data_IF_109230915555
#
_entry.id   IF_109230915555
#
_cell.length_a   1.000
_cell.length_b   1.000
_cell.length_c   1.000
_cell.angle_alpha   90.00
_cell.angle_beta   90.00
_cell.angle_gamma   90.00
#
_symmetry.space_group_name_H-M   'P 1'
#
loop_
_entity.id
_entity.type
_entity.pdbx_description
1 polymer ?
#
# COMPACT_ATOMS: atom_id res chain seq x y z
N UNK A 1 76.27 -13.66 -6.09
CA UNK A 1 74.76 -12.66 -5.72
C UNK A 1 74.65 -12.29 -7.34
N UNK A 2 73.43 -13.12 -7.38
CA UNK A 2 72.18 -12.35 -7.32
C UNK A 2 71.21 -12.11 -6.57
N UNK A 3 70.31 -11.36 -6.35
CA UNK A 3 68.99 -11.23 -5.21
C UNK A 3 68.04 -11.23 -6.09
N UNK A 4 66.91 -12.33 -5.70
CA UNK A 4 65.47 -12.70 -6.13
C UNK A 4 65.15 -11.38 -5.63
N UNK A 5 63.81 -10.70 -6.57
CA UNK A 5 63.19 -10.01 -6.30
C UNK A 5 61.59 -10.63 -6.29
N UNK A 6 61.35 -11.39 -5.41
CA UNK A 6 59.71 -11.43 -5.69
C UNK A 6 58.46 -10.66 -5.24
N UNK A 7 57.86 -9.96 -5.86
CA UNK A 7 56.81 -9.23 -5.83
C UNK A 7 55.86 -9.79 -5.65
N UNK A 8 55.15 -9.80 -3.63
CA UNK A 8 54.21 -10.22 -3.52
C UNK A 8 53.12 -8.78 -3.95
N UNK A 9 52.16 -9.29 -4.77
CA UNK A 9 51.24 -8.40 -4.38
C UNK A 9 49.74 -8.94 -3.64
N UNK A 10 50.02 -8.22 -2.82
CA UNK A 10 49.07 -8.49 -1.77
C UNK A 10 47.60 -7.91 -2.47
N UNK A 11 46.74 -8.87 -2.75
CA UNK A 11 45.34 -8.37 -3.45
C UNK A 11 44.67 -7.93 -2.13
N UNK A 12 43.87 -6.22 -2.48
CA UNK A 12 42.85 -5.91 -1.43
C UNK A 12 42.00 -7.09 -1.79
N UNK A 13 41.26 -7.66 -1.74
CA UNK A 13 39.67 -7.77 -1.81
C UNK A 13 39.22 -6.85 -0.81
N UNK A 14 38.77 -6.07 -1.85
CA UNK A 14 37.36 -5.09 -1.32
C UNK A 14 36.10 -6.12 -0.96
N UNK A 15 36.20 -6.48 0.31
CA UNK A 15 34.97 -6.65 0.58
C UNK A 15 33.81 -5.60 0.50
N UNK A 16 33.53 -5.43 -0.20
CA UNK A 16 31.96 -4.55 -0.58
C UNK A 16 31.21 -5.22 0.05
N UNK A 17 30.91 -4.86 0.96
CA UNK A 17 30.00 -5.43 2.02
C UNK A 17 28.83 -4.38 1.73
N UNK A 18 27.87 -5.01 0.36
CA UNK A 18 26.65 -4.66 0.25
C UNK A 18 25.51 -4.50 1.28
N UNK A 19 25.58 -3.14 2.15
CA UNK A 19 24.44 -3.03 2.82
C UNK A 19 23.03 -3.49 2.36
N UNK A 20 22.53 -4.68 2.63
CA UNK A 20 20.97 -4.86 2.43
C UNK A 20 20.22 -4.14 2.74
N UNK A 21 19.65 -3.31 1.61
CA UNK A 21 18.74 -1.80 1.68
C UNK A 21 17.46 -3.05 2.73
N UNK A 22 16.85 -2.57 3.95
CA UNK A 22 16.09 -3.05 4.54
C UNK A 22 14.53 -3.03 3.97
N UNK A 23 14.05 -3.58 3.83
CA UNK A 23 13.04 -3.98 2.97
C UNK A 23 11.70 -3.79 3.97
N UNK A 24 11.87 -3.64 5.13
CA UNK A 24 10.33 -3.57 6.11
C UNK A 24 11.35 -2.55 7.41
N UNK A 25 10.16 -1.61 7.92
CA UNK A 25 10.35 -1.26 8.96
C UNK A 25 10.44 -1.92 10.39
N UNK A 26 11.12 -1.71 11.20
CA UNK A 26 10.82 -2.11 12.53
C UNK A 26 9.47 -2.59 13.05
N UNK A 27 8.46 -1.68 12.89
CA UNK A 27 7.63 -2.18 12.96
C UNK A 27 6.80 -2.80 12.41
N UNK A 28 7.24 -3.40 10.87
CA UNK A 28 7.22 -4.80 10.05
C UNK A 28 6.09 -4.25 9.00
N UNK A 29 6.53 -2.56 8.99
CA UNK A 29 5.74 -2.21 7.29
C UNK A 29 6.62 -2.43 6.12
N UNK A 30 5.63 -2.20 4.91
CA UNK A 30 7.19 -2.35 3.69
C UNK A 30 7.38 -0.56 3.49
N UNK A 31 9.27 -0.69 3.21
CA UNK A 31 9.52 0.39 3.25
C UNK A 31 10.17 0.72 1.59
N UNK A 32 10.60 -0.14 1.01
CA UNK A 32 11.04 0.20 -0.36
C UNK A 32 10.70 -0.65 -1.22
N UNK A 33 10.75 -0.77 -2.56
CA UNK A 33 10.11 -1.85 -3.47
C UNK A 33 8.61 -2.04 -3.63
N UNK A 34 7.84 -0.92 -3.06
CA UNK A 34 6.38 -1.53 -3.04
C UNK A 34 5.89 -1.70 -4.46
N UNK A 35 6.11 -1.63 -5.83
CA UNK A 35 5.90 -2.26 -6.82
C UNK A 35 6.73 -3.82 -7.17
N UNK A 36 6.14 -5.07 -6.21
CA UNK A 36 7.00 -5.95 -6.54
C UNK A 36 5.98 -7.36 -5.28
N UNK A 37 6.25 -8.70 -6.16
CA UNK A 37 5.37 -9.53 -5.33
C UNK A 37 5.45 -9.27 -3.93
N UNK A 38 3.78 -9.22 -3.57
CA UNK A 38 3.37 -9.55 -2.17
C UNK A 38 2.98 -11.15 -1.63
N UNK A 39 3.12 -10.95 -0.55
CA UNK A 39 2.41 -12.10 0.24
C UNK A 39 0.89 -12.83 -0.24
N UNK A 40 0.39 -13.84 -0.17
CA UNK A 40 -0.87 -14.08 -0.51
C UNK A 40 -2.05 -14.02 0.55
N UNK A 41 -1.50 -13.24 2.26
CA UNK A 41 -2.03 -13.01 3.04
C UNK A 41 -1.69 -11.53 3.94
N UNK A 42 -1.92 -10.86 4.58
CA UNK A 42 -1.72 -10.06 5.69
C UNK A 42 -2.61 -10.09 6.79
N UNK A 43 -1.63 -9.68 7.81
CA UNK A 43 -1.84 -9.93 9.09
C UNK A 43 -2.81 -8.73 9.88
N UNK A 44 -4.01 -9.07 10.51
CA UNK A 44 -5.13 -8.49 10.38
C UNK A 44 -6.27 -8.32 9.20
N UNK A 45 -6.01 -8.99 8.31
CA UNK A 45 -7.61 -8.60 7.37
C UNK A 45 -7.53 -9.84 6.55
N UNK A 46 -8.21 -10.25 6.15
CA UNK A 46 -8.63 -11.57 4.85
C UNK A 46 -8.38 -10.77 3.57
N UNK A 47 -7.82 -11.54 2.90
CA UNK A 47 -7.56 -11.33 1.48
C UNK A 47 -8.93 -11.48 0.60
N UNK A 48 -9.14 -10.65 -0.48
CA UNK A 48 -9.82 -11.25 -1.35
C UNK A 48 -9.68 -11.25 -2.88
N UNK A 49 -10.05 -11.93 -3.36
CA UNK A 49 -10.19 -12.24 -4.90
C UNK A 49 -11.32 -11.55 -5.53
N UNK A 50 -11.42 -11.23 -6.95
CA UNK A 50 -12.73 -10.52 -7.46
C UNK A 50 -13.88 -10.82 -7.02
N UNK A 51 -14.26 -12.37 -7.13
CA UNK A 51 -15.28 -12.70 -7.16
C UNK A 51 -15.71 -12.93 -5.59
N UNK A 52 -14.72 -12.83 -4.48
CA UNK A 52 -15.04 -12.74 -3.73
C UNK A 52 -15.84 -11.10 -2.41
N UNK A 53 -14.45 -10.18 -3.50
CA UNK A 53 -15.38 -8.74 -3.56
C UNK A 53 -16.78 -8.51 -3.82
N UNK A 54 -16.70 -8.89 -5.63
CA UNK A 54 -18.20 -8.72 -5.45
C UNK A 54 -19.17 -9.13 -5.11
N UNK A 55 -19.14 -10.68 -4.95
CA UNK A 55 -20.26 -11.31 -3.44
C UNK A 55 -20.41 -10.26 -2.55
N UNK A 56 -19.25 -9.65 -1.68
CA UNK A 56 -18.70 -9.11 -0.47
C UNK A 56 -20.12 -7.56 -0.91
N UNK A 57 -19.74 -7.00 -2.39
CA UNK A 57 -20.58 -5.66 -2.24
C UNK A 57 -21.92 -5.56 -2.80
N UNK A 58 -22.51 -6.92 -3.08
CA UNK A 58 -23.63 -7.41 -3.08
C UNK A 58 -24.24 -7.81 -2.14
N UNK A 59 -23.88 -7.82 -0.96
CA UNK A 59 -24.48 -7.86 0.42
C UNK A 59 -25.42 -6.40 0.99
N UNK A 60 -26.27 -6.70 1.98
CA UNK A 60 -27.25 -5.59 2.49
C UNK A 60 -26.47 -4.54 2.77
N UNK A 61 -25.27 -4.55 3.76
CA UNK A 61 -24.47 -3.59 4.03
C UNK A 61 -22.91 -3.97 3.67
N UNK A 62 -22.81 -3.15 1.99
CA UNK A 62 -21.51 -3.36 1.70
C UNK A 62 -20.15 -2.53 1.78
N UNK A 63 -18.51 -3.25 2.01
CA UNK A 63 -18.04 -2.47 2.65
C UNK A 63 -17.76 -1.04 1.99
N UNK A 64 -17.10 -0.38 2.51
CA UNK A 64 -16.16 0.93 2.62
C UNK A 64 -15.04 0.30 1.77
N UNK A 65 -14.99 0.57 -0.17
CA UNK A 65 -13.59 1.04 -0.57
C UNK A 65 -13.00 1.97 -0.48
N UNK A 66 -11.79 0.96 -0.44
CA UNK A 66 -10.86 2.31 0.31
C UNK A 66 -9.26 2.00 -0.87
N UNK A 67 -9.34 2.92 -1.84
CA UNK A 67 -7.90 2.80 -2.52
C UNK A 67 -6.99 3.56 -1.49
N UNK A 68 -5.91 3.42 -1.74
CA UNK A 68 -4.31 3.73 -1.39
C UNK A 68 -3.35 4.30 -2.83
N UNK A 69 -3.71 4.32 -4.19
CA UNK A 69 -2.55 4.01 -5.06
C UNK A 69 -2.09 5.74 -4.37
N UNK A 70 -1.15 5.63 -4.93
CA UNK A 70 -0.07 6.91 -4.61
C UNK A 70 -0.34 8.09 -5.57
N UNK A 71 -0.61 9.15 -5.20
CA UNK A 71 -0.39 10.07 -6.12
C UNK A 71 0.49 11.50 -5.77
N UNK A 72 1.40 12.17 -6.81
CA UNK A 72 2.73 13.26 -6.11
C UNK A 72 1.76 14.35 -5.77
N UNK A 73 2.59 14.63 -4.23
CA UNK A 73 2.22 15.49 -3.41
C UNK A 73 3.07 16.91 -3.46
N UNK A 74 2.95 17.82 -4.25
CA UNK A 74 3.94 19.13 -4.06
C UNK A 74 3.31 20.25 -3.80
N UNK A 75 3.96 21.27 -2.76
CA UNK A 75 4.13 22.38 -2.54
C UNK A 75 2.25 22.18 -2.17
N UNK A 76 2.09 21.43 -1.11
CA UNK A 76 1.10 21.28 -0.41
C UNK A 76 -0.35 20.90 -1.07
N UNK A 77 0.27 20.19 -2.15
CA UNK A 77 -1.19 20.08 -2.87
C UNK A 77 -0.95 18.57 -3.83
N UNK A 78 -2.43 17.77 -4.55
CA UNK A 78 -2.43 16.64 -5.09
C UNK A 78 -1.79 17.26 -6.87
N UNK A 79 -1.07 16.38 -7.30
CA UNK A 79 -1.01 16.95 -8.87
C UNK A 79 -1.57 15.88 -9.74
N UNK A 80 -2.56 16.60 -10.52
CA UNK A 80 -3.55 15.70 -11.85
C UNK A 80 -3.04 15.72 -12.76
N UNK A 81 -1.62 14.84 -13.24
CA UNK A 81 -1.24 15.06 -14.51
C UNK A 81 -1.15 13.28 -14.82
N UNK A 82 -2.04 12.48 -14.27
CA UNK A 82 -2.57 11.64 -14.83
C UNK A 82 -3.88 11.11 -14.32
N UNK A 83 -4.44 10.29 -14.85
CA UNK A 83 -5.62 10.12 -15.22
C UNK A 83 -5.99 9.19 -13.64
N UNK A 84 -6.58 8.77 -13.15
CA UNK A 84 -6.90 7.26 -12.25
C UNK A 84 -8.45 7.36 -11.91
N UNK A 85 -8.60 6.05 -11.82
CA UNK A 85 -9.91 5.43 -11.98
C UNK A 85 -10.04 4.53 -10.51
N UNK A 86 -11.24 4.48 -9.91
CA UNK A 86 -11.35 3.63 -8.64
C UNK A 86 -12.42 2.60 -8.92
N UNK A 87 -12.62 1.94 -8.02
CA UNK A 87 -13.66 0.71 -7.87
C UNK A 87 -14.53 1.54 -7.59
N UNK A 88 -16.34 1.84 -7.98
CA UNK A 88 -17.41 2.72 -7.89
C UNK A 88 -17.41 2.57 -6.49
N UNK A 89 -17.64 3.73 -5.97
CA UNK A 89 -17.57 4.66 -4.66
C UNK A 89 -16.66 4.56 -3.95
N UNK A 90 -15.87 4.08 -4.31
CA UNK A 90 -14.10 4.18 -3.42
C UNK A 90 -14.01 5.94 -2.92
N UNK A 91 -13.65 5.52 -1.48
CA UNK A 91 -12.83 6.69 -1.45
C UNK A 91 -11.39 6.23 -1.48
N UNK A 92 -10.31 7.75 -2.46
CA UNK A 92 -8.96 7.71 -2.45
C UNK A 92 -7.92 8.53 -1.23
N UNK A 93 -7.81 7.67 -0.53
CA UNK A 93 -6.86 8.22 0.40
C UNK A 93 -5.51 7.64 0.45
N UNK A 94 -4.92 8.74 -1.10
CA UNK A 94 -3.71 8.38 -1.12
C UNK A 94 -2.18 8.81 -0.52
N UNK A 95 -1.29 7.97 -0.87
CA UNK A 95 0.11 7.58 0.15
C UNK A 95 -0.32 7.22 0.85
N UNK A 96 -1.26 6.87 1.87
CA UNK A 96 -1.26 6.52 3.26
C UNK A 96 -1.03 5.09 2.95
N UNK A 97 -0.47 4.49 2.19
CA UNK A 97 0.24 2.95 2.45
C UNK A 97 1.96 2.87 2.27
N UNK A 98 2.05 4.36 2.77
CA UNK A 98 3.78 4.40 2.46
C UNK A 98 3.81 4.00 3.89
N UNK A 99 5.09 3.34 3.95
CA UNK A 99 5.91 2.83 4.84
C UNK A 99 6.31 3.19 6.22
N UNK A 100 6.89 4.39 5.88
CA UNK A 100 7.63 5.39 6.88
C UNK A 100 6.48 6.89 6.83
N UNK A 101 5.05 6.56 7.17
CA UNK A 101 4.16 7.61 6.85
C UNK A 101 4.41 8.67 7.84
N UNK A 102 4.34 10.04 7.98
CA UNK A 102 4.37 11.63 8.29
C UNK A 102 3.56 11.42 9.39
N UNK A 103 3.39 12.26 10.72
CA UNK A 103 1.99 12.12 11.18
C UNK A 103 1.13 12.47 10.91
N UNK A 104 1.30 13.76 9.96
CA UNK A 104 0.09 14.60 8.65
C UNK A 104 -0.80 13.44 8.52
N UNK A 105 -0.05 12.32 7.53
CA UNK A 105 -0.46 11.87 6.73
C UNK A 105 -1.19 10.70 7.39
N UNK A 106 -1.01 10.11 8.80
CA UNK A 106 -1.58 9.20 9.42
C UNK A 106 -2.95 10.02 9.84
N UNK A 107 -2.81 11.15 10.43
CA UNK A 107 -4.16 12.35 10.43
C UNK A 107 -4.82 11.81 9.41
N UNK A 108 -4.71 12.52 8.24
CA UNK A 108 -5.45 12.18 7.31
C UNK A 108 -6.22 10.78 7.00
N UNK A 109 -5.19 9.73 6.80
CA UNK A 109 -6.19 8.58 7.09
C UNK A 109 -6.83 8.17 7.80
N UNK A 110 -6.59 8.92 8.84
CA UNK A 110 -7.52 8.26 10.72
C UNK A 110 -8.51 9.10 10.52
N UNK A 111 -8.26 10.49 10.02
CA UNK A 111 -9.12 11.13 9.97
C UNK A 111 -10.79 11.10 8.81
N UNK A 112 -10.28 10.34 7.73
CA UNK A 112 -11.37 9.86 6.83
C UNK A 112 -11.88 8.95 6.94
N UNK A 113 -10.96 7.73 7.35
CA UNK A 113 -11.71 6.77 7.72
C UNK A 113 -12.31 6.74 8.67
N UNK A 114 -12.51 7.33 9.84
CA UNK A 114 -13.08 7.91 11.02
C UNK A 114 -14.76 8.45 10.63
N UNK A 115 -14.73 9.52 9.86
CA UNK A 115 -15.54 10.03 9.62
C UNK A 115 -16.52 9.23 8.21
N UNK A 116 -15.69 8.12 7.28
CA UNK A 116 -16.59 7.53 6.47
C UNK A 116 -17.07 6.31 6.99
N UNK A 117 -16.97 6.22 8.24
CA UNK A 117 -17.23 4.96 9.14
C UNK A 117 -18.60 5.68 10.03
N UNK A 118 -18.54 6.73 10.52
CA UNK A 118 -19.33 7.21 11.54
C UNK A 118 -18.37 7.10 12.81
N UNK A 119 -17.23 6.65 12.72
CA UNK A 119 -16.42 6.02 14.14
C UNK A 119 -16.60 4.78 14.77
N UNK A 120 -17.37 4.04 13.41
CA UNK A 120 -17.77 2.44 13.79
C UNK A 120 -16.88 1.72 13.46
N UNK A 121 -15.77 0.60 14.20
CA UNK A 121 -15.08 0.09 14.16
C UNK A 121 -15.07 -1.56 13.67
N UNK A 122 -16.77 -1.51 13.58
CA UNK A 122 -17.16 -2.93 13.02
C UNK A 122 -17.52 -2.95 11.74
N UNK A 123 -17.76 -1.98 11.27
CA UNK A 123 -17.73 -1.82 9.34
C UNK A 123 -16.71 -2.58 8.57
N UNK A 124 -17.32 -3.05 7.76
CA UNK A 124 -16.34 -3.80 6.78
C UNK A 124 -15.74 -2.53 5.84
N UNK A 125 -14.30 -2.22 5.46
CA UNK A 125 -13.38 -1.98 5.02
C UNK A 125 -12.65 -3.30 3.92
N UNK A 126 -12.65 -2.28 2.76
CA UNK A 126 -11.73 -3.20 1.54
C UNK A 126 -10.62 -1.92 0.94
N UNK A 127 -9.36 -2.16 1.23
CA UNK A 127 -8.51 -1.47 0.72
C UNK A 127 -7.81 -2.37 -0.38
N UNK A 128 -7.40 -1.63 -1.43
CA UNK A 128 -6.83 -2.00 -2.66
C UNK A 128 -5.72 -1.02 -3.07
N UNK A 129 -5.36 -1.33 -4.05
CA UNK A 129 -4.22 -0.36 -5.17
C UNK A 129 -4.52 -1.42 -6.49
N UNK A 130 -3.11 -0.94 -6.87
CA UNK A 130 -2.66 -1.77 -7.91
C UNK A 130 -2.40 -3.47 -7.52
N UNK A 131 -2.30 -4.16 -8.64
CA UNK A 131 -1.45 -5.54 -8.29
C UNK A 131 -0.09 -5.68 -7.78
N UNK A 132 0.62 -6.24 -7.14
CA UNK A 132 1.99 -5.76 -6.53
C UNK A 132 2.24 -4.80 -5.61
N UNK A 133 1.33 -4.96 -5.29
CA UNK A 133 1.02 -3.26 -4.58
C UNK A 133 1.49 -3.13 -2.77
N UNK A 134 2.40 -2.62 -2.35
CA UNK A 134 2.81 -3.21 -0.95
C UNK A 134 2.19 -1.95 -0.23
N UNK A 135 1.66 -0.70 -0.98
CA UNK A 135 1.01 -0.10 -0.20
C UNK A 135 -0.17 -0.07 0.58
N UNK A 136 -1.43 -0.96 0.02
CA UNK A 136 -2.48 -1.63 0.22
C UNK A 136 -2.28 -2.11 1.40
N UNK A 137 -1.11 -3.46 0.92
CA UNK A 137 -0.78 -4.29 2.29
C UNK A 137 -0.15 -3.59 3.62
N UNK A 138 0.26 -2.50 3.99
CA UNK A 138 0.93 -1.54 4.69
C UNK A 138 -0.24 -0.72 5.25
N UNK A 139 -1.32 -0.29 4.57
CA UNK A 139 -2.50 0.37 4.57
C UNK A 139 -3.33 -0.59 5.33
N UNK A 140 -4.12 -2.06 5.25
CA UNK A 140 -4.68 -2.97 5.68
C UNK A 140 -3.83 -3.12 7.25
N UNK A 141 -2.78 -3.51 7.08
CA UNK A 141 -2.08 -3.20 8.44
C UNK A 141 -2.39 -1.75 9.60
N UNK A 142 -1.97 -0.54 9.14
CA UNK A 142 -2.87 0.38 9.62
C UNK A 142 -4.38 0.57 10.00
N UNK A 143 -4.74 -0.13 9.45
CA UNK A 143 -6.08 -0.20 9.61
C UNK A 143 -6.76 -1.11 10.67
N UNK A 144 -5.88 -2.28 10.73
CA UNK A 144 -6.13 -3.60 11.51
C UNK A 144 -5.53 -3.09 13.23
N UNK A 145 -4.18 -2.15 13.48
CA UNK A 145 -3.50 -1.67 14.22
C UNK A 145 -4.45 -0.64 14.87
N UNK A 146 -5.57 0.48 14.09
CA UNK A 146 -6.47 1.04 14.58
C UNK A 146 -8.03 0.64 15.27
N UNK A 147 -8.01 -0.76 15.32
CA UNK A 147 -8.93 -1.76 15.68
C UNK A 147 -10.15 -2.06 15.06
N UNK A 148 -10.16 -1.53 13.44
CA UNK A 148 -11.24 -2.13 12.76
C UNK A 148 -11.40 -3.21 12.57
N UNK A 149 -12.49 -3.78 12.81
CA UNK A 149 -12.72 -5.06 12.68
C UNK A 149 -13.11 -6.59 11.72
N UNK A 150 -13.60 -6.24 10.48
CA UNK A 150 -13.96 -6.50 9.51
C UNK A 150 -12.78 -5.40 8.33
N UNK A 151 -11.73 -5.68 8.22
CA UNK A 151 -10.66 -5.39 7.21
C UNK A 151 -10.26 -6.56 6.09
N UNK A 152 -10.40 -6.17 5.14
CA UNK A 152 -10.39 -6.76 3.40
C UNK A 152 -8.94 -6.15 2.66
N UNK A 153 -8.65 -7.01 2.26
CA UNK A 153 -7.30 -6.94 1.01
C UNK A 153 -7.94 -7.49 -0.12
N UNK A 154 -8.51 -6.53 -0.91
CA UNK A 154 -7.94 -7.31 -2.44
C UNK A 154 -6.75 -6.92 -2.89
N UNK A 155 -5.96 -7.86 -2.89
CA UNK A 155 -4.47 -7.48 -3.28
C UNK A 155 -4.19 -7.36 -4.91
N UNK A 156 -5.21 -8.22 -5.62
CA UNK A 156 -4.90 -7.78 -6.87
C UNK A 156 -5.36 -6.71 -7.83
N UNK A 157 -6.75 -6.14 -6.70
CA UNK A 157 -6.56 -4.11 -7.26
C UNK A 157 -7.24 -4.17 -8.16
N UNK A 158 -7.10 -2.83 -9.14
CA UNK A 158 -7.67 -2.56 -10.10
C UNK A 158 -7.34 -3.22 -11.03
N UNK A 159 -5.76 -4.02 -11.73
CA UNK A 159 -5.85 -4.46 -12.20
C UNK A 159 -6.45 -5.64 -12.89
N UNK A 160 -6.73 -6.39 -11.06
CA UNK A 160 -7.64 -7.36 -11.84
C UNK A 160 -9.41 -7.59 -11.64
N UNK A 161 -9.61 -6.11 -11.31
CA UNK A 161 -11.12 -5.32 -11.59
C UNK A 161 -10.95 -5.35 -12.88
N UNK A 162 -10.44 -4.27 -13.58
CA UNK A 162 -10.36 -3.71 -14.74
C UNK A 162 -10.35 -5.29 -15.71
N UNK A 163 -9.15 -6.51 -15.57
CA UNK A 163 -9.30 -7.84 -16.16
C UNK A 163 -10.54 -8.52 -16.01
N UNK A 164 -11.22 -7.98 -15.61
CA UNK A 164 -12.86 -8.56 -14.97
C UNK A 164 -13.60 -7.68 -15.83
N UNK A 165 -13.52 -6.88 -16.64
CA UNK A 165 -14.28 -5.98 -17.37
C UNK A 165 -15.06 -5.19 -16.53
N UNK A 166 -14.93 -5.01 -15.12
CA UNK A 166 -16.29 -4.41 -14.41
C UNK A 166 -15.94 -2.78 -14.48
N UNK A 167 -17.37 -2.02 -13.87
CA UNK A 167 -17.01 -0.85 -14.42
C UNK A 167 -16.04 -0.04 -13.60
N UNK A 168 -15.58 1.70 -13.61
CA UNK A 168 -14.53 1.77 -13.07
C UNK A 168 -15.71 3.41 -13.21
N UNK A 169 -14.81 3.94 -11.93
CA UNK A 169 -15.12 5.68 -11.90
C UNK A 169 -13.99 6.53 -11.69
N UNK A 170 -13.90 7.06 -12.43
CA UNK A 170 -12.82 8.80 -12.45
C UNK A 170 -12.54 9.34 -10.83
N UNK A 171 -11.61 9.30 -10.15
CA UNK A 171 -11.44 9.77 -9.06
C UNK A 171 -10.09 10.62 -8.73
N UNK A 172 -10.48 11.39 -7.93
CA UNK A 172 -9.75 12.80 -7.31
C UNK A 172 -9.16 11.73 -5.71
N UNK A 173 -7.86 12.30 -5.26
CA UNK A 173 -7.54 11.74 -3.55
C UNK A 173 -8.51 12.52 -2.92
N UNK A 174 -8.84 12.36 -1.68
CA UNK A 174 -9.50 13.14 -0.72
C UNK A 174 -9.38 13.97 -0.34
N UNK A 175 -9.37 15.21 -0.35
CA UNK A 175 -8.66 16.56 0.52
C UNK A 175 -7.58 16.23 1.97
N UNK A 176 -6.61 16.34 1.55
CA UNK A 176 -5.61 17.04 2.83
C UNK A 176 -5.72 17.77 3.13
N UNK A 177 -5.86 17.62 4.59
CA UNK A 177 -6.00 19.00 5.92
C UNK A 177 -5.01 20.49 5.36
#
# INVERSE_FOLDING_TARGET
MPRLLAILLLGLALNVAQAETALFSAQGYRIAQYRSPTPATVDGAQTLDTQALQRLLGQASPPLLIDVYRRPWVQGRFIDNEPHANLPGSLWLANTGDGDLDPTWQDYFSHHLRTATGGRLDLPLVFYCRADCWLSWNAVKRAAAMGYKQVYWYRDGLDAWEAANLPLQAAHPEPFP
#
